data_IF_755262478227
#
_entry.id   IF_755262478227
#
_cell.length_a   1.000
_cell.length_b   1.000
_cell.length_c   1.000
_cell.angle_alpha   90.00
_cell.angle_beta   90.00
_cell.angle_gamma   90.00
#
_symmetry.space_group_name_H-M   'P 1'
#
loop_
_entity.id
_entity.type
_entity.pdbx_description
1 polymer ?
#
# COMPACT_ATOMS: atom_id res chain seq x y z
N UNK A 1 -11.13 -17.60 35.07
CA UNK A 1 -10.40 -17.55 34.29
C UNK A 1 -10.75 -17.74 32.92
N UNK A 2 -11.00 -16.54 32.19
CA UNK A 2 -11.70 -17.05 30.84
C UNK A 2 -10.31 -17.69 29.87
N UNK A 3 -10.55 -19.09 29.37
CA UNK A 3 -9.58 -19.75 28.32
C UNK A 3 -9.50 -18.38 27.09
N UNK A 4 -8.41 -18.14 26.92
CA UNK A 4 -7.66 -17.98 25.78
C UNK A 4 -8.58 -18.48 24.92
N UNK A 5 -9.04 -17.31 24.20
CA UNK A 5 -9.60 -18.06 22.64
C UNK A 5 -8.52 -18.99 22.00
N UNK A 6 -8.45 -19.90 21.44
CA UNK A 6 -7.23 -20.57 20.56
C UNK A 6 -6.88 -20.11 19.16
N UNK A 7 -6.37 -18.84 18.89
CA UNK A 7 -5.88 -18.49 17.69
C UNK A 7 -5.49 -19.17 16.73
N UNK A 8 -6.17 -19.40 15.63
CA UNK A 8 -5.65 -20.46 14.96
C UNK A 8 -6.26 -20.06 13.27
N UNK A 9 -5.24 -20.60 12.27
CA UNK A 9 -5.32 -20.26 10.90
C UNK A 9 -5.90 -20.94 10.36
N UNK A 10 -7.37 -21.31 9.56
CA UNK A 10 -7.72 -21.65 8.64
C UNK A 10 -7.23 -22.37 7.19
N UNK A 11 -7.46 -23.69 7.27
CA UNK A 11 -6.79 -24.29 5.99
C UNK A 11 -6.47 -23.42 4.94
N UNK A 12 -7.76 -22.94 4.62
CA UNK A 12 -8.06 -21.85 2.93
C UNK A 12 -7.07 -20.61 3.36
N UNK A 13 -6.18 -20.39 4.35
CA UNK A 13 -5.69 -19.05 3.93
C UNK A 13 -4.84 -19.12 3.06
N UNK A 14 -4.17 -20.34 2.72
CA UNK A 14 -2.76 -20.60 1.75
C UNK A 14 -3.44 -20.41 0.93
N UNK A 15 -4.41 -19.87 0.62
CA UNK A 15 -4.97 -19.72 -1.09
C UNK A 15 -5.45 -18.32 -1.00
N UNK A 16 -4.93 -17.86 0.07
CA UNK A 16 -5.97 -15.99 0.04
C UNK A 16 -4.45 -15.09 -0.92
N UNK A 17 -4.89 -14.32 -1.26
CA UNK A 17 -4.19 -12.83 -1.86
C UNK A 17 -2.97 -12.61 -0.53
N UNK A 18 -3.79 -12.36 0.44
CA UNK A 18 -3.00 -12.09 1.70
C UNK A 18 -1.73 -12.81 2.46
N UNK A 19 -2.11 -14.65 1.37
CA UNK A 19 -0.74 -15.31 2.19
C UNK A 19 0.38 -14.73 2.18
N UNK A 20 1.33 -14.43 3.15
CA UNK A 20 2.82 -14.05 2.93
C UNK A 20 4.39 -15.05 2.53
N UNK A 21 3.26 -16.37 2.60
CA UNK A 21 4.25 -17.53 2.11
C UNK A 21 5.97 -17.23 2.50
N UNK A 22 5.84 -17.09 4.38
CA UNK A 22 6.90 -16.58 4.68
C UNK A 22 6.75 -17.80 6.19
N UNK A 23 7.75 -18.28 6.91
CA UNK A 23 7.73 -19.40 8.21
C UNK A 23 7.52 -18.34 9.70
N UNK A 24 7.38 -17.31 9.10
CA UNK A 24 7.43 -16.30 10.84
C UNK A 24 5.82 -15.75 10.61
N UNK A 25 5.50 -15.09 9.22
CA UNK A 25 4.08 -14.34 9.29
C UNK A 25 3.48 -15.40 8.27
N UNK A 26 2.56 -15.70 8.62
CA UNK A 26 1.45 -16.78 7.68
C UNK A 26 0.44 -15.48 6.90
N UNK A 27 -0.22 -14.71 7.47
CA UNK A 27 -1.39 -13.68 6.73
C UNK A 27 -0.83 -12.13 7.20
N UNK A 28 -0.61 -11.16 6.05
CA UNK A 28 -0.23 -9.86 6.67
C UNK A 28 -1.82 -9.46 7.63
N UNK A 29 -2.53 -9.46 7.54
CA UNK A 29 -3.94 -9.01 8.02
C UNK A 29 -4.12 -9.30 9.56
N UNK A 30 -3.87 -10.83 9.58
CA UNK A 30 -4.17 -11.17 10.83
C UNK A 30 -2.98 -12.51 11.29
N UNK A 31 -1.73 -11.16 11.94
CA UNK A 31 -0.52 -11.93 11.86
C UNK A 31 -0.95 -12.67 13.67
N UNK A 32 -1.26 -12.88 14.29
CA UNK A 32 -1.67 -13.29 15.32
C UNK A 32 -2.64 -14.66 14.91
N UNK A 33 -3.71 -14.87 13.93
CA UNK A 33 -4.43 -15.51 13.36
C UNK A 33 -5.74 -15.61 13.78
N UNK A 34 -7.21 -15.83 13.82
CA UNK A 34 -8.20 -15.59 14.14
C UNK A 34 -9.10 -16.45 15.16
N UNK A 35 -9.89 -16.02 15.68
CA UNK A 35 -11.22 -16.51 17.00
C UNK A 35 -12.06 -17.43 16.68
N UNK A 36 -12.37 -16.97 15.06
CA UNK A 36 -13.37 -17.54 13.98
C UNK A 36 -12.86 -18.41 13.20
N UNK A 37 -13.94 -19.54 12.89
CA UNK A 37 -13.51 -20.45 12.34
C UNK A 37 -13.60 -20.21 10.38
N UNK A 38 -13.92 -18.91 10.21
CA UNK A 38 -14.27 -18.49 8.91
C UNK A 38 -13.61 -17.01 9.05
N UNK A 39 -12.63 -16.51 8.13
CA UNK A 39 -11.71 -15.19 7.81
C UNK A 39 -12.19 -14.08 7.21
N UNK A 40 -13.18 -13.18 7.43
CA UNK A 40 -14.02 -12.25 6.37
C UNK A 40 -13.22 -11.41 5.25
N UNK A 41 -12.15 -11.44 5.70
CA UNK A 41 -10.85 -10.93 4.48
C UNK A 41 -10.33 -12.03 3.42
N UNK A 42 -10.76 -12.95 3.71
CA UNK A 42 -10.24 -13.96 2.60
C UNK A 42 -10.69 -13.82 1.35
N UNK A 43 -9.69 -13.39 0.43
CA UNK A 43 -9.96 -13.04 -0.64
C UNK A 43 -9.28 -14.11 -1.41
N UNK A 44 -9.38 -15.19 -2.43
CA UNK A 44 -9.11 -16.35 -2.81
C UNK A 44 -8.03 -15.71 -4.39
N UNK A 45 -7.29 -15.77 -4.43
CA UNK A 45 -6.30 -16.18 -5.64
C UNK A 45 -6.92 -16.68 -6.81
N UNK A 46 -7.52 -15.90 -7.73
CA UNK A 46 -8.00 -16.09 -9.10
C UNK A 46 -7.09 -16.78 -9.84
N UNK A 47 -7.23 -17.72 -10.05
CA UNK A 47 -6.48 -18.97 -11.19
C UNK A 47 -6.39 -17.82 -12.50
N UNK A 48 -5.25 -18.19 -12.70
CA UNK A 48 -4.14 -16.71 -14.22
C UNK A 48 -5.14 -18.45 -15.06
N UNK A 49 -5.90 -17.80 -15.61
CA UNK A 49 -6.66 -18.31 -17.18
C UNK A 49 -5.66 -17.12 -17.96
N UNK A 50 -4.99 -18.35 -18.67
CA UNK A 50 -3.75 -17.81 -19.77
C UNK A 50 -4.91 -16.85 -20.25
N UNK A 51 -4.18 -15.80 -20.61
CA UNK A 51 -4.70 -14.05 -21.09
C UNK A 51 -4.66 -14.50 -22.60
N UNK A 52 -5.89 -15.51 -23.11
CA UNK A 52 -6.35 -15.26 -24.71
C UNK A 52 -5.88 -14.20 -25.21
N UNK A 53 -4.59 -13.38 -25.72
CA UNK A 53 -4.43 -12.73 -26.82
C UNK A 53 -5.79 -12.86 -28.04
N UNK A 54 -6.56 -12.33 -27.89
CA UNK A 54 -7.97 -12.33 -28.74
C UNK A 54 -7.49 -10.99 -29.63
N UNK A 55 -6.89 -11.38 -31.03
CA UNK A 55 -6.48 -10.43 -32.04
C UNK A 55 -8.08 -9.84 -32.21
N UNK A 56 -8.81 -8.75 -32.65
CA UNK A 56 -9.79 -8.48 -33.09
C UNK A 56 -9.90 -8.47 -34.46
N UNK A 57 -10.10 -9.73 -35.24
CA UNK A 57 -10.17 -9.76 -36.38
C UNK A 57 -11.89 -9.37 -36.04
N UNK A 58 -12.55 -8.72 -37.53
CA UNK A 58 -13.85 -7.85 -37.12
C UNK A 58 -15.11 -9.06 -37.73
N UNK A 59 -16.27 -8.20 -37.37
CA UNK A 59 -17.71 -8.55 -38.14
C UNK A 59 -18.60 -9.19 -38.24
N UNK A 60 -19.55 -8.95 -37.68
CA UNK A 60 -20.90 -9.55 -37.18
C UNK A 60 -21.72 -9.32 -35.84
N UNK A 61 -22.37 -8.63 -35.51
CA UNK A 61 -23.97 -8.77 -34.95
C UNK A 61 -23.86 -9.59 -33.49
N UNK A 62 -24.57 -8.63 -32.77
CA UNK A 62 -25.52 -9.26 -31.81
C UNK A 62 -25.07 -8.81 -30.07
N UNK A 63 -25.31 -7.52 -29.98
CA UNK A 63 -26.53 -6.97 -28.43
C UNK A 63 -25.67 -7.56 -27.31
N UNK A 64 -25.50 -6.50 -26.70
CA UNK A 64 -25.35 -6.25 -24.94
C UNK A 64 -25.14 -5.05 -24.49
N UNK A 65 -25.85 -4.27 -23.79
CA UNK A 65 -25.77 -2.87 -22.85
C UNK A 65 -24.39 -2.16 -23.22
N UNK A 66 -24.76 -0.67 -23.74
CA UNK A 66 -24.56 0.00 -24.12
C UNK A 66 -24.20 0.57 -22.23
N UNK A 67 -23.59 -0.12 -21.10
CA UNK A 67 -22.99 0.82 -20.02
C UNK A 67 -22.17 1.87 -20.66
N UNK A 68 -22.50 3.45 -21.01
CA UNK A 68 -21.97 4.54 -21.30
C UNK A 68 -20.95 4.25 -20.12
N UNK A 69 -19.78 4.31 -21.06
CA UNK A 69 -18.35 5.22 -19.71
C UNK A 69 -18.43 6.43 -20.12
N UNK A 70 -18.85 7.12 -18.77
CA UNK A 70 -18.84 8.45 -18.91
C UNK A 70 -17.80 8.74 -18.52
N UNK A 71 -16.81 9.17 -19.51
CA UNK A 71 -15.48 9.54 -19.59
C UNK A 71 -15.59 10.53 -18.68
N UNK A 72 -14.98 9.95 -17.35
CA UNK A 72 -14.61 10.35 -16.26
C UNK A 72 -13.43 11.29 -15.73
N UNK A 73 -13.64 12.64 -16.48
CA UNK A 73 -12.69 13.48 -16.05
C UNK A 73 -11.49 13.52 -15.45
N UNK A 74 -10.59 13.45 -15.32
CA UNK A 74 -9.94 13.41 -13.92
C UNK A 74 -9.05 14.63 -14.49
N UNK A 75 -8.90 15.72 -13.67
CA UNK A 75 -7.81 16.38 -13.45
C UNK A 75 -6.62 15.61 -13.25
N UNK A 76 -5.89 16.46 -14.21
CA UNK A 76 -4.06 15.61 -13.96
C UNK A 76 -3.52 16.10 -12.66
N UNK A 77 -3.14 15.23 -12.12
CA UNK A 77 -2.79 15.29 -10.27
C UNK A 77 -3.92 14.86 -9.54
N UNK A 78 -5.50 14.18 -9.98
CA UNK A 78 -6.17 14.33 -8.75
C UNK A 78 -6.45 12.66 -9.13
N UNK A 79 -6.71 11.87 -8.26
CA UNK A 79 -7.41 10.42 -8.23
C UNK A 79 -8.37 10.15 -7.06
N UNK A 80 -9.19 9.76 -7.37
CA UNK A 80 -10.56 9.22 -6.26
C UNK A 80 -10.13 8.09 -5.59
N UNK A 81 -10.67 8.34 -3.80
CA UNK A 81 -10.15 7.34 -3.25
C UNK A 81 -11.75 6.85 -2.18
N UNK A 82 -11.97 6.18 -2.14
CA UNK A 82 -13.56 6.10 -1.39
C UNK A 82 -14.15 6.81 -1.38
N UNK A 83 -14.45 7.15 -2.69
CA UNK A 83 -15.35 8.49 -3.68
C UNK A 83 -14.83 9.89 -3.33
N UNK A 84 -13.76 10.28 -2.71
CA UNK A 84 -13.21 11.33 -2.90
C UNK A 84 -12.04 11.83 -3.10
N UNK A 85 -11.86 13.24 -3.89
CA UNK A 85 -10.93 13.72 -4.57
C UNK A 85 -10.13 13.82 -3.91
N UNK A 86 -8.88 13.17 -3.99
CA UNK A 86 -7.70 13.40 -3.19
C UNK A 86 -6.43 13.95 -4.60
N UNK A 87 -5.96 15.57 -4.54
CA UNK A 87 -4.83 15.70 -4.90
C UNK A 87 -3.53 14.65 -4.47
N UNK A 88 -3.04 14.05 -5.65
CA UNK A 88 -2.08 13.51 -5.37
C UNK A 88 -1.09 14.87 -5.72
N UNK A 89 -0.12 14.63 -4.13
CA UNK A 89 1.11 15.35 -3.50
C UNK A 89 2.15 14.78 -4.95
N UNK A 90 2.63 16.03 -5.40
CA UNK A 90 3.40 15.69 -6.98
C UNK A 90 4.05 14.21 -6.68
N UNK A 91 3.60 13.52 -7.72
CA UNK A 91 4.56 12.19 -7.87
C UNK A 91 5.75 12.07 -7.75
N UNK A 92 6.67 12.12 -7.22
CA UNK A 92 8.36 11.83 -6.93
C UNK A 92 8.53 10.90 -7.70
N UNK A 93 9.63 10.63 -8.46
CA UNK A 93 10.09 9.87 -9.33
C UNK A 93 10.33 8.96 -8.34
N UNK A 94 11.00 7.24 -8.95
CA UNK A 94 11.49 6.42 -8.26
C UNK A 94 12.51 6.58 -7.36
N UNK A 95 13.55 7.46 -8.77
CA UNK A 95 14.51 8.12 -7.43
C UNK A 95 14.92 8.70 -6.54
N UNK A 96 13.76 9.65 -6.57
CA UNK A 96 13.79 10.68 -5.81
C UNK A 96 12.67 10.29 -4.21
N UNK A 97 12.18 8.94 -4.33
CA UNK A 97 11.70 8.48 -3.68
C UNK A 97 12.79 7.31 -2.68
N UNK A 98 13.74 7.43 -3.57
CA UNK A 98 15.34 6.73 -2.51
C UNK A 98 16.01 7.20 -2.42
N UNK A 99 16.28 8.38 -3.06
CA UNK A 99 17.19 9.59 -2.15
C UNK A 99 17.07 9.71 -0.67
N UNK A 100 15.14 10.12 -1.00
CA UNK A 100 14.31 10.30 0.55
C UNK A 100 14.42 9.37 1.85
N UNK A 101 14.69 7.88 1.46
CA UNK A 101 14.76 6.98 2.14
C UNK A 101 16.28 6.83 3.00
N UNK A 102 17.20 7.41 2.04
CA UNK A 102 18.53 7.48 1.93
C UNK A 102 19.22 8.02 3.30
N UNK A 103 18.59 9.45 2.85
CA UNK A 103 18.97 10.70 3.08
C UNK A 103 18.02 11.50 4.53
N UNK A 104 16.91 11.21 5.00
CA UNK A 104 15.69 11.80 5.74
C UNK A 104 16.09 11.23 6.72
N UNK A 105 16.33 12.42 7.70
CA UNK A 105 15.91 12.03 8.98
C UNK A 105 14.58 11.23 9.61
N UNK A 106 13.72 11.24 9.18
CA UNK A 106 12.71 10.43 9.52
C UNK A 106 13.10 8.92 9.28
N UNK A 107 13.89 8.77 8.48
CA UNK A 107 14.12 7.56 8.02
C UNK A 107 15.73 7.19 8.16
N UNK A 108 16.47 7.64 8.66
CA UNK A 108 17.78 7.35 8.68
C UNK A 108 18.71 7.76 10.28
N UNK A 109 17.29 8.56 11.00
CA UNK A 109 17.99 9.61 12.19
C UNK A 109 18.75 10.16 12.15
N UNK A 110 19.55 10.98 11.16
CA UNK A 110 20.54 11.75 11.05
C UNK A 110 20.39 12.72 10.13
N UNK A 111 21.31 13.83 9.87
CA UNK A 111 20.86 15.63 9.25
C UNK A 111 21.80 14.77 8.05
N UNK A 112 20.98 14.57 7.01
CA UNK A 112 21.81 14.31 5.50
C UNK A 112 22.92 15.62 5.42
N UNK A 113 23.10 16.58 5.94
CA UNK A 113 24.63 17.35 5.61
C UNK A 113 25.52 17.72 6.71
N UNK A 114 25.29 17.26 8.01
CA UNK A 114 26.32 16.99 8.91
C UNK A 114 26.11 15.97 9.52
N UNK A 115 25.49 14.94 9.40
CA UNK A 115 25.63 13.48 9.99
C UNK A 115 24.99 13.30 11.26
N UNK A 116 24.54 14.68 12.28
CA UNK A 116 24.13 14.92 13.53
C UNK A 116 22.61 13.88 13.63
N UNK A 117 23.22 13.40 14.71
CA UNK A 117 22.07 12.54 15.31
C UNK A 117 20.88 12.88 15.58
N UNK A 118 19.59 13.13 15.14
CA UNK A 118 18.38 14.13 15.12
C UNK A 118 17.39 12.78 15.85
N UNK A 119 17.44 12.96 17.23
CA UNK A 119 16.43 12.00 18.42
C UNK A 119 15.06 12.47 17.69
N UNK A 120 14.36 11.04 17.38
CA UNK A 120 12.80 11.41 17.40
C UNK A 120 12.07 11.03 19.19
N UNK A 121 11.52 12.17 18.94
CA UNK A 121 11.09 12.32 20.62
C UNK A 121 9.47 12.34 20.39
N UNK A 122 8.59 11.48 21.39
CA UNK A 122 7.45 11.52 21.44
C UNK A 122 6.76 12.78 22.13
N UNK A 123 5.78 13.49 21.14
CA UNK A 123 5.00 13.20 20.39
C UNK A 123 5.47 13.23 19.17
N UNK A 124 4.73 12.50 18.36
CA UNK A 124 5.95 12.21 16.70
C UNK A 124 5.92 13.75 15.88
N UNK A 125 7.60 14.02 15.85
CA UNK A 125 8.07 15.94 15.16
C UNK A 125 7.77 15.59 14.19
N UNK A 126 7.30 16.88 13.95
CA UNK A 126 6.53 17.21 12.49
C UNK A 126 7.80 17.99 11.53
N UNK A 127 9.06 18.74 12.17
CA UNK A 127 9.85 19.43 11.78
C UNK A 127 11.41 18.59 11.84
N UNK A 128 12.00 18.55 10.91
CA UNK A 128 13.59 17.70 10.78
C UNK A 128 14.68 18.70 10.77
N UNK A 129 14.66 20.09 11.26
CA UNK A 129 15.70 20.57 10.96
C UNK A 129 16.49 20.33 11.93
N UNK A 130 17.71 20.84 11.71
CA UNK A 130 18.98 20.03 11.53
C UNK A 130 19.38 21.40 12.88
N UNK A 131 19.76 21.00 14.15
CA UNK A 131 20.53 21.84 15.17
C UNK A 131 22.05 22.10 14.82
N UNK A 132 22.68 21.19 13.99
CA UNK A 132 23.92 21.54 13.99
C UNK A 132 24.96 22.50 13.20
N UNK A 133 23.80 22.10 11.72
CA UNK A 133 24.22 23.31 10.58
C UNK A 133 23.23 23.56 9.78
N UNK A 134 21.90 23.78 10.42
CA UNK A 134 20.92 24.89 9.51
C UNK A 134 20.41 24.20 8.82
N UNK A 135 20.21 23.01 8.62
CA UNK A 135 19.61 22.53 7.48
C UNK A 135 18.05 22.26 7.98
N UNK A 136 17.09 22.30 6.76
CA UNK A 136 15.59 22.90 7.04
C UNK A 136 15.17 21.30 6.27
N UNK A 137 13.92 21.15 7.02
CA UNK A 137 13.23 19.62 5.91
C UNK A 137 11.93 20.29 5.54
N UNK A 138 12.14 20.98 4.29
CA UNK A 138 10.80 21.00 3.26
C UNK A 138 10.02 20.21 3.11
N UNK A 139 9.71 19.13 3.57
CA UNK A 139 9.17 17.75 2.74
C UNK A 139 7.47 18.02 3.15
N UNK A 140 7.15 19.29 3.91
CA UNK A 140 5.38 19.37 4.13
C UNK A 140 4.53 19.67 3.12
#
# INVERSE_FOLDING_TARGET
MPSSPDLYYPPQCRFCEFYTHSLYLRCTLHPLGLESEDCLDFVAIAPRSRQRRIAPKGEGLGTAQTSEVEEQWQLVGAAYYKGELVLQARRRTLTEQLELLDTHPLFTGRCPNCELLIVSVHPVQVHWDCQGCGWIDDSV
#
